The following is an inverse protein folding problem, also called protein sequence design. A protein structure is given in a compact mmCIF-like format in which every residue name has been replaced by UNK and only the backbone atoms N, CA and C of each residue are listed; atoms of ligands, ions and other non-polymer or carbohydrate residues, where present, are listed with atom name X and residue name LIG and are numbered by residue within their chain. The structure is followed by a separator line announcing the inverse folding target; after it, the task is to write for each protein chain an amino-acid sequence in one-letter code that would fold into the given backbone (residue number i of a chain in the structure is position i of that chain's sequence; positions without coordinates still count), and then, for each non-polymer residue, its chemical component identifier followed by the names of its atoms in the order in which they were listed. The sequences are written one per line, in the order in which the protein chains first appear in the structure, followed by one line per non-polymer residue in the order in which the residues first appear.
data_IF_939951933812
#
_entry.id   IF_939951933812
#
_cell.length_a   1.000
_cell.length_b   1.000
_cell.length_c   1.000
_cell.angle_alpha   90.00
_cell.angle_beta   90.00
_cell.angle_gamma   90.00
#
_symmetry.space_group_name_H-M   'P 1'
#
loop_
_entity.id
_entity.type
_entity.pdbx_description
1 polymer ?
2 non-polymer ?
3 non-polymer ?
4 non-polymer ?
5 non-polymer ?
6 non-polymer ?
7 non-polymer ?
8 water ?
#
# COMPACT_ATOMS: atom_id res chain seq x y z
N UNK A 11 -10.08 -18.50 24.86
CA UNK A 11 -9.64 -18.00 23.53
C UNK A 11 -9.18 -16.54 23.61
N UNK A 12 -8.06 -16.23 22.95
CA UNK A 12 -7.51 -14.88 22.95
C UNK A 12 -8.36 -14.00 22.03
N UNK A 13 -8.62 -12.77 22.46
CA UNK A 13 -9.45 -11.83 21.69
C UNK A 13 -8.61 -10.67 21.15
N UNK A 14 -8.79 -10.37 19.86
CA UNK A 14 -8.16 -9.23 19.21
C UNK A 14 -9.23 -8.28 18.66
N UNK A 15 -9.02 -6.99 18.86
CA UNK A 15 -9.87 -5.95 18.27
C UNK A 15 -9.00 -5.15 17.32
N UNK A 16 -9.39 -5.13 16.05
CA UNK A 16 -8.62 -4.45 15.00
C UNK A 16 -9.40 -3.22 14.55
N UNK A 17 -8.73 -2.06 14.57
CA UNK A 17 -9.30 -0.81 14.10
C UNK A 17 -8.77 -0.53 12.70
N UNK A 18 -9.67 -0.52 11.72
CA UNK A 18 -9.35 -0.19 10.33
C UNK A 18 -9.45 -1.39 9.40
N UNK A 19 -10.15 -1.21 8.28
CA UNK A 19 -10.35 -2.27 7.29
C UNK A 19 -9.58 -2.05 6.00
N UNK A 20 -8.37 -1.50 6.12
CA UNK A 20 -7.47 -1.37 4.98
C UNK A 20 -6.65 -2.64 4.84
N UNK A 21 -5.58 -2.57 4.06
CA UNK A 21 -4.76 -3.76 3.81
C UNK A 21 -4.06 -4.24 5.08
N UNK A 22 -3.65 -3.29 5.93
CA UNK A 22 -2.97 -3.64 7.18
C UNK A 22 -3.92 -4.35 8.16
N UNK A 23 -5.11 -3.78 8.36
CA UNK A 23 -6.09 -4.33 9.28
C UNK A 23 -6.63 -5.68 8.86
N UNK A 24 -6.95 -5.81 7.57
CA UNK A 24 -7.42 -7.09 7.02
C UNK A 24 -6.36 -8.17 7.12
N UNK A 25 -5.10 -7.82 6.83
CA UNK A 25 -3.98 -8.75 6.96
C UNK A 25 -3.85 -9.22 8.41
N UNK A 26 -3.84 -8.27 9.34
CA UNK A 26 -3.75 -8.59 10.77
C UNK A 26 -4.88 -9.52 11.19
N UNK A 27 -6.11 -9.18 10.78
CA UNK A 27 -7.29 -9.95 11.17
C UNK A 27 -7.26 -11.38 10.65
N UNK A 28 -6.90 -11.55 9.38
CA UNK A 28 -6.79 -12.88 8.78
C UNK A 28 -5.70 -13.70 9.47
N UNK A 29 -4.52 -13.11 9.64
CA UNK A 29 -3.37 -13.81 10.22
C UNK A 29 -3.65 -14.26 11.65
N UNK A 30 -4.26 -13.38 12.44
CA UNK A 30 -4.66 -13.70 13.81
C UNK A 30 -5.75 -14.77 13.85
N UNK A 31 -6.76 -14.65 12.99
CA UNK A 31 -7.85 -15.63 12.95
C UNK A 31 -7.35 -17.03 12.57
N UNK A 32 -6.41 -17.10 11.63
CA UNK A 32 -5.77 -18.38 11.26
C UNK A 32 -5.05 -19.06 12.43
N UNK A 33 -4.50 -18.25 13.34
CA UNK A 33 -3.84 -18.76 14.56
C UNK A 33 -4.77 -18.96 15.76
N UNK A 34 -6.09 -18.88 15.56
CA UNK A 34 -7.06 -19.21 16.60
C UNK A 34 -7.53 -18.05 17.48
N UNK A 35 -7.15 -16.82 17.13
CA UNK A 35 -7.68 -15.65 17.83
C UNK A 35 -9.15 -15.44 17.49
N UNK A 36 -9.91 -14.96 18.48
CA UNK A 36 -11.24 -14.41 18.26
C UNK A 36 -11.02 -12.96 17.80
N UNK A 37 -11.22 -12.70 16.51
CA UNK A 37 -10.92 -11.40 15.91
C UNK A 37 -12.16 -10.65 15.47
N UNK A 38 -12.25 -9.39 15.87
CA UNK A 38 -13.27 -8.47 15.38
C UNK A 38 -12.56 -7.28 14.75
N UNK A 39 -13.03 -6.87 13.58
CA UNK A 39 -12.45 -5.74 12.85
C UNK A 39 -13.50 -4.64 12.71
N UNK A 40 -13.07 -3.40 12.92
CA UNK A 40 -13.95 -2.23 12.91
C UNK A 40 -13.50 -1.24 11.86
N UNK A 41 -14.35 -1.03 10.85
CA UNK A 41 -14.09 -0.05 9.78
C UNK A 41 -15.00 1.16 9.99
N UNK A 42 -14.39 2.34 10.06
CA UNK A 42 -15.11 3.61 10.26
C UNK A 42 -16.10 3.92 9.14
N UNK A 43 -15.69 3.69 7.90
CA UNK A 43 -16.53 3.99 6.73
C UNK A 43 -17.79 3.12 6.66
N UNK A 44 -18.78 3.61 5.92
CA UNK A 44 -20.09 2.94 5.82
C UNK A 44 -20.03 1.67 4.98
N UNK A 45 -19.03 1.58 4.10
CA UNK A 45 -18.81 0.40 3.26
C UNK A 45 -17.34 0.00 3.34
N UNK A 46 -17.06 -1.26 3.00
CA UNK A 46 -15.70 -1.76 2.85
C UNK A 46 -15.22 -1.43 1.45
N UNK A 47 -14.22 -0.56 1.35
CA UNK A 47 -13.69 -0.12 0.04
C UNK A 47 -12.24 0.31 0.16
N UNK A 48 -11.54 0.30 -0.97
CA UNK A 48 -10.14 0.72 -1.06
C UNK A 48 -9.99 1.81 -2.10
N UNK A 49 -9.45 2.96 -1.69
CA UNK A 49 -9.20 4.10 -2.58
C UNK A 49 -7.77 4.07 -3.10
N UNK A 50 -7.55 4.75 -4.22
CA UNK A 50 -6.21 4.89 -4.82
C UNK A 50 -6.03 4.25 -6.19
N UNK A 51 -7.10 3.69 -6.75
CA UNK A 51 -7.14 3.12 -8.10
C UNK A 51 -6.40 1.78 -8.23
N UNK A 52 -5.06 1.82 -8.25
CA UNK A 52 -4.28 0.61 -8.44
C UNK A 52 -3.15 0.49 -7.44
N UNK A 53 -2.46 -0.63 -7.48
CA UNK A 53 -1.40 -0.90 -6.51
C UNK A 53 -0.44 -1.98 -7.02
N UNK A 54 0.84 -1.79 -6.70
CA UNK A 54 1.90 -2.77 -6.95
C UNK A 54 2.15 -3.58 -5.69
N UNK A 55 2.29 -4.90 -5.83
CA UNK A 55 2.85 -5.73 -4.78
C UNK A 55 4.08 -6.44 -5.33
N UNK A 56 4.97 -6.79 -4.39
CA UNK A 56 6.20 -7.49 -4.72
C UNK A 56 6.23 -8.79 -3.95
N UNK A 57 7.27 -9.57 -4.19
CA UNK A 57 7.52 -10.84 -3.51
C UNK A 57 7.12 -10.82 -2.02
N UNK A 58 7.56 -9.82 -1.28
CA UNK A 58 7.24 -9.74 0.15
C UNK A 58 5.74 -9.73 0.44
N UNK A 59 4.99 -8.91 -0.29
CA UNK A 59 3.54 -8.83 -0.14
C UNK A 59 2.81 -10.05 -0.68
N UNK A 60 3.33 -10.60 -1.79
CA UNK A 60 2.78 -11.83 -2.37
C UNK A 60 2.97 -13.02 -1.43
N UNK A 61 4.10 -13.05 -0.73
CA UNK A 61 4.33 -14.07 0.30
C UNK A 61 3.39 -13.90 1.50
N UNK A 62 3.11 -12.67 1.91
CA UNK A 62 2.08 -12.44 2.93
C UNK A 62 0.76 -13.04 2.44
N UNK A 63 0.37 -12.72 1.20
CA UNK A 63 -0.88 -13.25 0.65
C UNK A 63 -0.91 -14.78 0.64
N UNK A 64 0.21 -15.41 0.32
CA UNK A 64 0.35 -16.86 0.43
C UNK A 64 0.10 -17.32 1.88
N UNK A 65 0.73 -16.64 2.83
CA UNK A 65 0.53 -16.91 4.26
C UNK A 65 -0.90 -16.71 4.74
N UNK A 66 -1.62 -15.79 4.11
CA UNK A 66 -3.04 -15.52 4.43
C UNK A 66 -4.04 -16.41 3.70
N UNK A 67 -3.58 -17.26 2.78
CA UNK A 67 -4.48 -18.05 1.94
C UNK A 67 -5.30 -17.20 0.99
N UNK A 68 -4.73 -16.06 0.56
CA UNK A 68 -5.41 -15.12 -0.34
C UNK A 68 -4.65 -14.89 -1.65
N UNK A 69 -3.57 -15.64 -1.89
CA UNK A 69 -2.76 -15.43 -3.09
C UNK A 69 -3.50 -15.80 -4.37
N UNK A 70 -4.21 -16.94 -4.36
CA UNK A 70 -4.93 -17.43 -5.54
C UNK A 70 -5.87 -16.38 -6.13
N UNK A 71 -6.73 -15.84 -5.27
CA UNK A 71 -7.70 -14.82 -5.71
C UNK A 71 -7.04 -13.54 -6.19
N UNK A 72 -5.85 -13.22 -5.66
CA UNK A 72 -5.11 -12.04 -6.11
C UNK A 72 -4.48 -12.26 -7.48
N UNK A 73 -3.76 -13.37 -7.67
CA UNK A 73 -3.07 -13.63 -8.94
C UNK A 73 -4.04 -13.76 -10.13
N UNK A 74 -5.18 -14.41 -9.89
CA UNK A 74 -6.26 -14.45 -10.88
C UNK A 74 -6.80 -13.04 -11.07
N UNK A 75 -6.71 -12.52 -12.29
CA UNK A 75 -7.20 -11.17 -12.61
C UNK A 75 -6.26 -10.02 -12.29
N UNK A 76 -4.98 -10.32 -12.10
CA UNK A 76 -3.94 -9.30 -11.93
C UNK A 76 -2.79 -9.60 -12.92
N UNK A 77 -1.77 -8.73 -12.96
CA UNK A 77 -0.83 -8.67 -14.09
C UNK A 77 0.60 -8.52 -13.60
N UNK A 78 1.52 -9.33 -14.14
CA UNK A 78 2.95 -9.05 -14.02
C UNK A 78 3.42 -8.55 -15.38
N UNK A 79 3.81 -7.28 -15.48
CA UNK A 79 4.36 -6.81 -16.76
C UNK A 79 5.61 -7.59 -17.20
N UNK A 80 5.86 -7.68 -18.52
CA UNK A 80 7.11 -8.30 -18.99
C UNK A 80 8.36 -7.57 -18.49
N UNK A 81 8.24 -6.25 -18.27
CA UNK A 81 9.34 -5.47 -17.74
C UNK A 81 8.82 -4.19 -17.10
N UNK A 82 9.64 -3.63 -16.21
CA UNK A 82 9.38 -2.33 -15.60
C UNK A 82 10.26 -1.36 -16.37
N UNK A 83 9.64 -0.53 -17.19
CA UNK A 83 10.35 0.37 -18.10
C UNK A 83 10.26 1.82 -17.61
N UNK A 84 11.33 2.59 -17.85
CA UNK A 84 11.38 4.00 -17.50
C UNK A 84 11.69 4.82 -18.75
N UNK A 85 10.93 5.89 -18.96
CA UNK A 85 11.18 6.86 -20.03
C UNK A 85 11.55 8.21 -19.41
N UNK A 86 12.48 8.90 -20.05
CA UNK A 86 12.74 10.32 -19.78
C UNK A 86 12.55 11.06 -21.09
N UNK A 87 11.63 12.01 -21.13
CA UNK A 87 11.35 12.77 -22.35
C UNK A 87 11.12 11.85 -23.55
N UNK A 88 10.32 10.80 -23.33
CA UNK A 88 9.94 9.82 -24.35
C UNK A 88 11.05 8.88 -24.88
N UNK A 89 12.22 8.95 -24.25
CA UNK A 89 13.33 8.06 -24.58
C UNK A 89 13.41 7.00 -23.50
N UNK A 90 13.38 5.73 -23.89
CA UNK A 90 13.50 4.63 -22.94
C UNK A 90 14.92 4.62 -22.35
N UNK A 91 15.02 4.76 -21.03
CA UNK A 91 16.31 4.80 -20.33
C UNK A 91 16.64 3.53 -19.55
N UNK A 92 15.64 2.70 -19.24
CA UNK A 92 15.90 1.41 -18.62
C UNK A 92 14.71 0.47 -18.75
N UNK A 93 15.04 -0.82 -18.71
CA UNK A 93 14.06 -1.91 -18.61
C UNK A 93 14.59 -2.84 -17.52
N UNK A 94 13.79 -3.06 -16.48
CA UNK A 94 14.20 -3.81 -15.30
C UNK A 94 13.24 -4.96 -15.04
N UNK A 95 13.80 -6.13 -14.78
CA UNK A 95 13.03 -7.32 -14.41
C UNK A 95 13.44 -7.96 -13.08
N UNK A 96 14.38 -7.33 -12.36
CA UNK A 96 14.66 -7.68 -10.95
C UNK A 96 15.15 -9.12 -10.75
N UNK A 97 15.84 -9.67 -11.75
CA UNK A 97 16.35 -11.03 -11.67
C UNK A 97 15.29 -12.04 -11.17
N UNK A 98 14.09 -11.96 -11.74
CA UNK A 98 13.01 -12.89 -11.43
C UNK A 98 12.22 -12.66 -10.16
N UNK A 99 12.58 -11.63 -9.37
CA UNK A 99 11.84 -11.28 -8.15
C UNK A 99 10.36 -11.11 -8.50
N UNK A 100 9.47 -11.91 -7.86
CA UNK A 100 8.05 -11.75 -8.20
C UNK A 100 7.46 -10.37 -7.91
N UNK A 101 6.59 -9.91 -8.80
CA UNK A 101 5.85 -8.68 -8.59
C UNK A 101 4.54 -8.72 -9.36
N UNK A 102 3.66 -7.79 -9.04
CA UNK A 102 2.28 -7.84 -9.54
C UNK A 102 1.63 -6.48 -9.46
N UNK A 103 0.78 -6.18 -10.44
CA UNK A 103 -0.04 -4.97 -10.44
C UNK A 103 -1.49 -5.40 -10.45
N UNK A 104 -2.32 -4.64 -9.73
CA UNK A 104 -3.75 -4.95 -9.63
C UNK A 104 -4.50 -3.68 -9.24
N UNK A 105 -5.81 -3.70 -9.43
CA UNK A 105 -6.63 -2.61 -8.89
C UNK A 105 -6.68 -2.76 -7.37
N UNK A 106 -6.85 -1.63 -6.70
CA UNK A 106 -7.02 -1.61 -5.24
C UNK A 106 -8.20 -2.47 -4.81
N UNK A 107 -9.31 -2.37 -5.55
CA UNK A 107 -10.50 -3.16 -5.25
C UNK A 107 -10.23 -4.66 -5.37
N UNK A 108 -9.42 -5.04 -6.36
CA UNK A 108 -9.06 -6.45 -6.55
C UNK A 108 -8.35 -7.03 -5.32
N UNK A 109 -7.36 -6.30 -4.80
CA UNK A 109 -6.64 -6.73 -3.60
C UNK A 109 -7.56 -6.71 -2.38
N UNK A 110 -8.31 -5.62 -2.25
CA UNK A 110 -9.21 -5.45 -1.12
C UNK A 110 -10.27 -6.55 -1.07
N UNK A 111 -10.90 -6.84 -2.21
CA UNK A 111 -11.92 -7.90 -2.30
C UNK A 111 -11.37 -9.26 -1.88
N UNK A 112 -10.17 -9.59 -2.36
CA UNK A 112 -9.52 -10.84 -2.02
C UNK A 112 -9.32 -10.99 -0.51
N UNK A 113 -8.88 -9.90 0.14
CA UNK A 113 -8.68 -9.91 1.59
C UNK A 113 -9.99 -9.97 2.37
N UNK A 114 -10.98 -9.18 1.95
CA UNK A 114 -12.30 -9.21 2.60
C UNK A 114 -12.92 -10.59 2.50
N UNK A 115 -12.90 -11.18 1.30
CA UNK A 115 -13.47 -12.51 1.09
C UNK A 115 -12.79 -13.58 1.94
N UNK A 116 -11.46 -13.49 2.08
CA UNK A 116 -10.72 -14.42 2.93
C UNK A 116 -11.08 -14.24 4.41
N UNK A 117 -11.13 -13.00 4.88
CA UNK A 117 -11.53 -12.70 6.25
C UNK A 117 -12.93 -13.23 6.56
N UNK A 118 -13.88 -13.03 5.64
CA UNK A 118 -15.24 -13.54 5.80
C UNK A 118 -15.28 -15.06 5.81
N UNK A 119 -14.50 -15.69 4.93
CA UNK A 119 -14.41 -17.17 4.87
C UNK A 119 -13.91 -17.76 6.19
N UNK A 120 -12.97 -17.09 6.84
CA UNK A 120 -12.45 -17.52 8.15
C UNK A 120 -13.35 -17.17 9.35
N UNK A 121 -14.37 -16.34 9.13
CA UNK A 121 -15.29 -15.95 10.20
C UNK A 121 -14.79 -14.80 11.05
N UNK A 122 -14.00 -13.90 10.46
CA UNK A 122 -13.63 -12.65 11.10
C UNK A 122 -14.90 -11.79 11.19
N UNK A 123 -15.19 -11.27 12.37
CA UNK A 123 -16.36 -10.42 12.60
C UNK A 123 -16.02 -9.00 12.15
N UNK A 124 -16.61 -8.58 11.02
CA UNK A 124 -16.35 -7.27 10.45
C UNK A 124 -17.54 -6.36 10.69
N UNK A 125 -17.28 -5.18 11.24
CA UNK A 125 -18.29 -4.14 11.45
C UNK A 125 -17.94 -2.91 10.62
N UNK A 126 -18.92 -2.36 9.93
CA UNK A 126 -18.79 -1.07 9.24
C UNK A 126 -19.46 -0.01 10.09
N UNK A 127 -19.24 1.26 9.75
CA UNK A 127 -19.68 2.39 10.60
C UNK A 127 -19.26 2.22 12.06
N UNK A 128 -18.04 1.72 12.24
CA UNK A 128 -17.51 1.37 13.56
C UNK A 128 -16.11 1.97 13.67
N UNK A 129 -16.04 3.14 14.29
CA UNK A 129 -14.81 3.91 14.40
C UNK A 129 -14.22 3.78 15.78
N UNK A 130 -12.96 3.35 15.86
CA UNK A 130 -12.20 3.40 17.10
C UNK A 130 -11.82 4.85 17.38
N UNK A 131 -12.24 5.38 18.53
CA UNK A 131 -11.91 6.75 18.91
C UNK A 131 -10.88 6.84 20.04
N UNK A 132 -10.80 5.82 20.89
CA UNK A 132 -9.79 5.76 21.94
C UNK A 132 -9.33 4.33 22.18
N UNK A 133 -8.06 4.18 22.54
CA UNK A 133 -7.48 2.90 22.90
C UNK A 133 -6.71 3.06 24.20
N UNK A 134 -6.78 2.03 25.04
CA UNK A 134 -6.05 1.99 26.31
C UNK A 134 -5.04 0.83 26.23
N UNK A 135 -3.76 1.09 26.55
CA UNK A 135 -2.72 0.03 26.60
C UNK A 135 -3.06 -1.22 27.44
N UNK A 136 -3.95 -1.08 28.43
CA UNK A 136 -4.41 -2.25 29.21
C UNK A 136 -5.34 -3.20 28.44
N UNK A 137 -5.78 -2.78 27.25
CA UNK A 137 -6.57 -3.62 26.35
C UNK A 137 -8.04 -3.26 26.31
N UNK A 138 -8.32 -1.96 26.15
CA UNK A 138 -9.68 -1.46 25.99
C UNK A 138 -9.77 -0.54 24.78
N UNK A 139 -10.74 -0.80 23.91
CA UNK A 139 -10.98 0.00 22.71
C UNK A 139 -12.37 0.61 22.80
N UNK A 140 -12.45 1.93 22.68
CA UNK A 140 -13.72 2.65 22.72
C UNK A 140 -14.12 3.07 21.31
N UNK A 141 -15.32 2.70 20.90
CA UNK A 141 -15.86 3.06 19.59
C UNK A 141 -16.64 4.38 19.69
N UNK A 142 -16.92 4.99 18.54
CA UNK A 142 -17.65 6.29 18.51
C UNK A 142 -19.08 6.16 19.06
N UNK A 143 -19.62 4.94 19.01
CA UNK A 143 -20.90 4.60 19.61
C UNK A 143 -20.91 4.65 21.15
N UNK A 144 -19.73 4.69 21.76
CA UNK A 144 -19.59 4.59 23.20
C UNK A 144 -19.35 3.17 23.70
N UNK A 145 -19.41 2.18 22.82
CA UNK A 145 -19.13 0.80 23.20
C UNK A 145 -17.66 0.68 23.57
N UNK A 146 -17.40 0.09 24.74
CA UNK A 146 -16.05 -0.18 25.21
C UNK A 146 -15.82 -1.68 25.10
N UNK A 147 -14.82 -2.06 24.31
CA UNK A 147 -14.51 -3.47 24.05
C UNK A 147 -13.22 -3.83 24.77
N UNK A 148 -13.25 -4.91 25.54
CA UNK A 148 -12.05 -5.43 26.20
C UNK A 148 -11.41 -6.47 25.31
N UNK A 149 -10.09 -6.46 25.25
CA UNK A 149 -9.34 -7.39 24.41
C UNK A 149 -7.96 -7.69 24.95
N UNK A 150 -7.38 -8.80 24.48
CA UNK A 150 -6.01 -9.17 24.80
C UNK A 150 -5.01 -8.46 23.88
N UNK A 151 -5.50 -8.02 22.71
CA UNK A 151 -4.69 -7.31 21.73
C UNK A 151 -5.54 -6.27 21.03
N UNK A 152 -4.99 -5.06 20.88
CA UNK A 152 -5.62 -4.00 20.09
C UNK A 152 -4.67 -3.66 18.94
N UNK A 153 -5.19 -3.73 17.71
CA UNK A 153 -4.41 -3.40 16.53
C UNK A 153 -4.89 -2.07 15.96
N UNK A 154 -4.01 -1.07 15.99
CA UNK A 154 -4.26 0.22 15.37
C UNK A 154 -3.83 0.16 13.92
N UNK A 155 -4.77 -0.24 13.06
CA UNK A 155 -4.55 -0.28 11.60
C UNK A 155 -5.40 0.79 10.93
N UNK A 156 -5.50 1.94 11.58
CA UNK A 156 -6.50 2.95 11.24
C UNK A 156 -5.93 4.16 10.46
N UNK A 157 -4.86 3.92 9.70
CA UNK A 157 -4.38 4.89 8.71
C UNK A 157 -3.56 6.03 9.26
N UNK A 158 -3.15 6.93 8.38
CA UNK A 158 -2.29 8.07 8.74
C UNK A 158 -2.83 8.93 9.88
N UNK A 159 -4.17 9.04 9.97
CA UNK A 159 -4.84 9.78 11.04
C UNK A 159 -5.29 8.92 12.21
N UNK A 160 -4.58 7.83 12.47
CA UNK A 160 -4.92 6.86 13.52
C UNK A 160 -5.32 7.49 14.86
N UNK A 161 -6.57 7.24 15.27
CA UNK A 161 -7.04 7.64 16.60
C UNK A 161 -6.60 6.65 17.68
N UNK A 162 -6.35 5.40 17.32
CA UNK A 162 -5.74 4.44 18.26
C UNK A 162 -4.39 4.99 18.72
N UNK A 163 -3.59 5.47 17.77
CA UNK A 163 -2.30 6.10 18.04
C UNK A 163 -2.47 7.38 18.84
N UNK A 164 -3.23 8.32 18.31
CA UNK A 164 -3.29 9.67 18.88
C UNK A 164 -4.06 9.78 20.19
N UNK A 165 -4.98 8.86 20.47
CA UNK A 165 -5.63 8.81 21.79
C UNK A 165 -4.63 8.45 22.90
N UNK A 166 -3.67 7.57 22.58
CA UNK A 166 -2.62 7.16 23.51
C UNK A 166 -1.51 8.21 23.58
N UNK A 167 -1.12 8.76 22.43
CA UNK A 167 -0.05 9.74 22.35
C UNK A 167 1.26 9.06 22.01
N UNK A 168 1.68 9.20 20.75
CA UNK A 168 2.98 8.70 20.27
C UNK A 168 3.76 9.86 19.71
N UNK A 169 5.00 10.05 20.19
CA UNK A 169 5.90 11.04 19.62
C UNK A 169 6.09 10.72 18.14
N UNK A 170 5.95 11.74 17.29
CA UNK A 170 5.79 11.53 15.86
C UNK A 170 6.22 12.72 15.02
N UNK A 171 6.59 12.44 13.78
CA UNK A 171 6.71 13.45 12.74
C UNK A 171 5.79 13.04 11.60
N UNK A 172 4.87 13.94 11.25
CA UNK A 172 3.95 13.77 10.14
C UNK A 172 4.21 14.86 9.14
N UNK A 173 4.04 14.54 7.86
CA UNK A 173 4.18 15.52 6.80
C UNK A 173 3.16 15.25 5.71
N UNK A 174 2.44 16.29 5.31
CA UNK A 174 1.54 16.24 4.17
C UNK A 174 2.16 17.15 3.12
N UNK A 175 2.46 16.61 1.94
CA UNK A 175 3.05 17.38 0.86
C UNK A 175 2.05 18.34 0.26
N UNK A 176 2.55 19.40 -0.37
CA UNK A 176 1.72 20.30 -1.18
C UNK A 176 1.43 19.62 -2.52
N UNK A 177 2.40 18.84 -3.02
CA UNK A 177 2.26 18.15 -4.30
C UNK A 177 1.60 16.78 -4.16
N UNK A 178 1.16 16.27 -5.30
CA UNK A 178 0.40 15.04 -5.34
C UNK A 178 0.19 14.55 -6.76
N UNK A 179 -0.86 13.76 -6.94
CA UNK A 179 -1.12 13.12 -8.23
C UNK A 179 -2.57 12.71 -8.36
N UNK A 180 -2.94 12.37 -9.59
CA UNK A 180 -4.29 11.93 -9.94
C UNK A 180 -4.20 10.46 -10.36
N UNK A 181 -4.82 9.58 -9.60
CA UNK A 181 -4.79 8.14 -9.86
C UNK A 181 -6.14 7.67 -10.35
N UNK A 182 -6.15 6.96 -11.48
CA UNK A 182 -7.37 6.54 -12.14
C UNK A 182 -7.24 5.14 -12.73
N UNK A 183 -8.38 4.45 -12.83
CA UNK A 183 -8.48 3.24 -13.63
C UNK A 183 -9.25 3.58 -14.90
N UNK A 184 -8.68 3.22 -16.05
CA UNK A 184 -9.32 3.39 -17.35
C UNK A 184 -9.20 2.09 -18.15
N UNK A 185 -9.99 1.95 -19.23
CA UNK A 185 -9.80 0.77 -20.08
C UNK A 185 -8.40 0.75 -20.71
N UNK A 186 -7.89 -0.45 -20.98
CA UNK A 186 -6.55 -0.61 -21.58
C UNK A 186 -6.43 0.09 -22.93
N UNK A 187 -7.47 0.02 -23.76
CA UNK A 187 -7.45 0.57 -25.12
C UNK A 187 -6.23 0.06 -25.91
N UNK A 188 -5.87 -1.21 -25.71
CA UNK A 188 -4.60 -1.75 -26.18
C UNK A 188 -4.44 -1.63 -27.70
N UNK A 189 -5.48 -2.04 -28.42
CA UNK A 189 -5.50 -1.93 -29.89
C UNK A 189 -5.34 -0.48 -30.36
N UNK A 190 -5.99 0.45 -29.66
CA UNK A 190 -5.95 1.87 -30.00
C UNK A 190 -4.57 2.51 -29.75
N UNK A 191 -3.80 1.94 -28.82
CA UNK A 191 -2.43 2.41 -28.57
C UNK A 191 -1.43 2.02 -29.68
N UNK A 192 -1.79 1.06 -30.53
CA UNK A 192 -0.97 0.71 -31.69
C UNK A 192 0.36 0.09 -31.31
N UNK A 193 1.37 0.31 -32.14
CA UNK A 193 2.69 -0.29 -31.93
C UNK A 193 3.34 0.17 -30.62
N UNK A 194 3.88 -0.79 -29.88
CA UNK A 194 4.57 -0.52 -28.62
C UNK A 194 4.63 -1.74 -27.73
N UNK A 195 5.07 -1.52 -26.48
CA UNK A 195 5.14 -2.56 -25.46
C UNK A 195 4.17 -2.19 -24.35
N UNK A 196 2.87 -2.26 -24.69
CA UNK A 196 1.82 -1.72 -23.83
C UNK A 196 1.35 -2.64 -22.68
N UNK A 197 1.97 -3.81 -22.53
CA UNK A 197 1.83 -4.60 -21.30
C UNK A 197 2.87 -4.22 -20.24
N UNK A 198 3.86 -3.40 -20.59
CA UNK A 198 4.88 -2.97 -19.64
C UNK A 198 4.34 -2.02 -18.60
N UNK A 199 5.00 -1.98 -17.44
CA UNK A 199 4.98 -0.78 -16.62
C UNK A 199 5.85 0.20 -17.37
N UNK A 200 5.37 1.43 -17.54
CA UNK A 200 6.19 2.49 -18.12
C UNK A 200 6.06 3.73 -17.23
N UNK A 201 7.18 4.12 -16.62
CA UNK A 201 7.23 5.34 -15.82
C UNK A 201 7.73 6.44 -16.74
N UNK A 202 6.80 7.31 -17.16
CA UNK A 202 7.04 8.29 -18.20
C UNK A 202 7.32 9.66 -17.60
N UNK A 203 8.61 9.96 -17.42
CA UNK A 203 9.06 11.22 -16.80
C UNK A 203 9.27 12.34 -17.82
N UNK A 204 8.94 13.56 -17.41
CA UNK A 204 9.35 14.77 -18.12
C UNK A 204 9.58 15.91 -17.13
N UNK A 205 10.65 16.68 -17.36
CA UNK A 205 10.84 18.01 -16.80
C UNK A 205 10.65 19.17 -17.80
N UNK A 206 10.65 18.87 -19.10
CA UNK A 206 10.54 19.86 -20.17
C UNK A 206 9.48 19.32 -21.13
N UNK A 207 8.58 20.16 -21.67
CA UNK A 207 8.49 21.60 -21.43
C UNK A 207 7.91 22.00 -20.07
N UNK A 208 7.28 21.04 -19.39
CA UNK A 208 6.77 21.22 -18.03
C UNK A 208 7.08 19.97 -17.23
N UNK A 209 6.92 20.07 -15.91
CA UNK A 209 7.07 18.92 -15.02
C UNK A 209 5.75 18.14 -15.05
N UNK A 210 5.71 17.08 -15.85
CA UNK A 210 4.55 16.18 -15.92
C UNK A 210 5.05 14.76 -16.11
N UNK A 211 4.44 13.83 -15.38
CA UNK A 211 4.84 12.44 -15.38
C UNK A 211 3.59 11.56 -15.36
N UNK A 212 3.63 10.45 -16.09
CA UNK A 212 2.60 9.42 -15.99
C UNK A 212 3.26 8.09 -15.66
N UNK A 213 2.81 7.46 -14.57
CA UNK A 213 3.13 6.06 -14.31
C UNK A 213 2.02 5.23 -14.95
N UNK A 214 2.41 4.43 -15.94
CA UNK A 214 1.51 3.61 -16.75
C UNK A 214 1.61 2.18 -16.22
N UNK A 215 0.49 1.64 -15.73
CA UNK A 215 0.49 0.40 -14.94
C UNK A 215 -0.67 -0.53 -15.30
N UNK A 216 -0.46 -1.45 -16.27
CA UNK A 216 -1.55 -2.38 -16.59
C UNK A 216 -1.90 -3.32 -15.43
N UNK A 217 -3.18 -3.44 -15.12
CA UNK A 217 -3.68 -4.30 -14.02
C UNK A 217 -4.12 -5.68 -14.49
N UNK A 218 -4.59 -5.77 -15.72
CA UNK A 218 -5.08 -7.01 -16.34
C UNK A 218 -5.41 -6.68 -17.80
N UNK A 219 -6.00 -7.63 -18.53
CA UNK A 219 -6.37 -7.40 -19.92
C UNK A 219 -7.42 -6.29 -20.13
N UNK A 220 -8.19 -5.95 -19.09
CA UNK A 220 -9.26 -4.95 -19.17
C UNK A 220 -8.92 -3.56 -18.60
N UNK A 221 -8.15 -3.52 -17.50
CA UNK A 221 -8.00 -2.30 -16.70
C UNK A 221 -6.56 -1.77 -16.68
N UNK A 222 -6.45 -0.44 -16.86
CA UNK A 222 -5.17 0.27 -16.82
C UNK A 222 -5.17 1.23 -15.65
N UNK A 223 -4.13 1.17 -14.83
CA UNK A 223 -3.93 2.10 -13.72
C UNK A 223 -2.97 3.19 -14.18
N UNK A 224 -3.43 4.44 -14.14
CA UNK A 224 -2.62 5.60 -14.49
C UNK A 224 -2.44 6.49 -13.27
N UNK A 225 -1.21 6.97 -13.08
CA UNK A 225 -0.91 8.02 -12.09
C UNK A 225 -0.42 9.22 -12.85
N UNK A 226 -1.15 10.33 -12.77
CA UNK A 226 -0.81 11.56 -13.48
C UNK A 226 -0.26 12.53 -12.45
N UNK A 227 1.04 12.83 -12.56
CA UNK A 227 1.75 13.60 -11.55
C UNK A 227 2.22 14.95 -12.10
N UNK A 228 1.73 16.02 -11.50
CA UNK A 228 2.17 17.37 -11.82
C UNK A 228 2.18 18.16 -10.51
N UNK A 229 3.00 19.24 -10.42
CA UNK A 229 3.04 20.02 -9.18
C UNK A 229 1.72 20.72 -8.88
N UNK A 230 1.42 20.93 -7.60
CA UNK A 230 0.22 21.66 -7.19
C UNK A 230 0.19 23.09 -7.75
N UNK A 231 1.36 23.70 -7.89
CA UNK A 231 1.50 25.04 -8.47
C UNK A 231 1.15 25.13 -9.96
N UNK A 232 1.07 23.98 -10.64
CA UNK A 232 0.60 23.92 -12.02
C UNK A 232 -0.93 23.80 -12.02
N UNK A 233 -1.64 24.90 -12.35
CA UNK A 233 -3.10 24.85 -12.23
C UNK A 233 -3.80 23.93 -13.23
N UNK A 234 -3.17 23.66 -14.38
CA UNK A 234 -3.76 22.80 -15.41
C UNK A 234 -3.45 21.32 -15.14
N UNK A 235 -2.17 21.01 -14.97
CA UNK A 235 -1.73 19.65 -14.70
C UNK A 235 -2.29 19.00 -13.43
N UNK A 236 -2.55 19.82 -12.41
CA UNK A 236 -3.14 19.31 -11.16
C UNK A 236 -4.68 19.34 -11.13
N UNK A 237 -5.33 19.81 -12.21
CA UNK A 237 -6.78 19.94 -12.23
C UNK A 237 -7.51 18.61 -12.29
N UNK A 238 -8.66 18.56 -11.64
CA UNK A 238 -9.60 17.42 -11.73
C UNK A 238 -11.01 17.97 -12.02
N UNK A 239 -11.78 17.34 -12.91
CA UNK A 239 -11.32 16.24 -13.79
C UNK A 239 -10.19 16.69 -14.72
N UNK A 240 -9.45 15.74 -15.28
CA UNK A 240 -8.16 16.08 -15.88
C UNK A 240 -8.28 17.06 -17.03
N UNK A 241 -7.31 17.96 -17.13
CA UNK A 241 -7.21 18.89 -18.24
C UNK A 241 -6.64 18.09 -19.40
N UNK A 242 -7.52 17.59 -20.27
CA UNK A 242 -7.13 16.64 -21.31
C UNK A 242 -6.00 17.16 -22.20
N UNK A 243 -6.11 18.42 -22.61
CA UNK A 243 -5.16 19.03 -23.54
C UNK A 243 -3.70 18.97 -23.04
N UNK A 244 -3.46 19.35 -21.78
CA UNK A 244 -2.08 19.39 -21.26
C UNK A 244 -1.47 18.00 -21.06
N UNK A 245 -2.31 16.99 -20.85
CA UNK A 245 -1.84 15.61 -20.75
C UNK A 245 -1.61 14.98 -22.12
N UNK A 246 -2.52 15.22 -23.07
CA UNK A 246 -2.33 14.73 -24.43
C UNK A 246 -1.10 15.38 -25.09
N UNK A 247 -0.87 16.67 -24.84
CA UNK A 247 0.29 17.37 -25.41
C UNK A 247 1.62 16.66 -25.10
N UNK A 248 1.80 16.27 -23.85
CA UNK A 248 3.07 15.65 -23.43
C UNK A 248 3.06 14.12 -23.46
N UNK A 249 1.89 13.50 -23.58
CA UNK A 249 1.75 12.04 -23.67
C UNK A 249 0.79 11.67 -24.81
N UNK A 250 1.09 12.12 -26.05
CA UNK A 250 0.14 11.93 -27.17
C UNK A 250 -0.13 10.46 -27.50
N UNK A 251 0.89 9.63 -27.34
CA UNK A 251 0.79 8.16 -27.46
C UNK A 251 -0.20 7.49 -26.49
N UNK A 252 -0.61 8.19 -25.41
CA UNK A 252 -1.67 7.69 -24.52
C UNK A 252 -3.04 8.35 -24.75
N UNK A 253 -3.22 9.11 -25.83
CA UNK A 253 -4.47 9.84 -26.06
C UNK A 253 -5.74 8.99 -25.91
N UNK A 254 -5.78 7.77 -26.47
CA UNK A 254 -6.99 6.95 -26.31
C UNK A 254 -7.37 6.71 -24.84
N UNK A 255 -6.38 6.40 -24.02
CA UNK A 255 -6.60 6.21 -22.57
C UNK A 255 -6.91 7.52 -21.85
N UNK A 256 -6.24 8.61 -22.22
CA UNK A 256 -6.46 9.90 -21.59
C UNK A 256 -7.85 10.48 -21.88
N UNK A 257 -8.39 10.25 -23.08
CA UNK A 257 -9.77 10.61 -23.40
C UNK A 257 -10.75 9.94 -22.42
N UNK A 258 -10.52 8.66 -22.13
CA UNK A 258 -11.35 7.94 -21.15
C UNK A 258 -11.14 8.48 -19.74
N UNK A 259 -9.89 8.80 -19.40
CA UNK A 259 -9.57 9.40 -18.09
C UNK A 259 -10.29 10.73 -17.84
N UNK A 260 -10.40 11.54 -18.89
CA UNK A 260 -11.06 12.85 -18.79
C UNK A 260 -12.57 12.79 -18.49
N UNK A 261 -13.19 11.62 -18.74
CA UNK A 261 -14.61 11.41 -18.40
C UNK A 261 -14.87 11.23 -16.90
N UNK A 262 -13.83 10.90 -16.13
CA UNK A 262 -14.00 10.55 -14.72
C UNK A 262 -14.16 11.79 -13.82
N UNK A 263 -15.41 12.05 -13.43
CA UNK A 263 -15.74 13.16 -12.52
C UNK A 263 -15.32 12.89 -11.07
N UNK A 264 -15.03 11.63 -10.74
CA UNK A 264 -14.56 11.22 -9.41
C UNK A 264 -13.05 11.43 -9.18
N UNK A 265 -12.32 11.88 -10.19
CA UNK A 265 -10.85 12.06 -10.09
C UNK A 265 -10.46 13.03 -8.97
N UNK A 266 -9.42 12.69 -8.23
CA UNK A 266 -8.92 13.52 -7.13
C UNK A 266 -7.42 13.74 -7.28
N UNK A 267 -6.97 14.95 -6.92
CA UNK A 267 -5.54 15.24 -6.78
C UNK A 267 -5.20 15.00 -5.32
N UNK A 268 -4.66 13.81 -5.04
CA UNK A 268 -4.35 13.38 -3.67
C UNK A 268 -2.90 13.69 -3.32
N UNK A 269 -2.69 14.16 -2.10
CA UNK A 269 -1.37 14.58 -1.63
C UNK A 269 -0.63 13.41 -1.00
N UNK A 270 0.70 13.44 -1.11
CA UNK A 270 1.54 12.47 -0.43
C UNK A 270 1.60 12.78 1.05
N UNK A 271 1.75 11.75 1.87
CA UNK A 271 1.71 11.90 3.32
C UNK A 271 2.58 10.83 3.99
N UNK A 272 3.36 11.24 4.99
CA UNK A 272 4.25 10.32 5.69
C UNK A 272 4.06 10.41 7.20
N UNK A 273 4.36 9.31 7.89
CA UNK A 273 4.34 9.25 9.34
C UNK A 273 5.55 8.45 9.82
N UNK A 274 6.22 8.93 10.87
CA UNK A 274 7.26 8.15 11.55
C UNK A 274 7.13 8.35 13.05
N UNK A 275 7.18 7.25 13.79
CA UNK A 275 6.96 7.25 15.24
C UNK A 275 8.18 6.74 15.99
N UNK A 276 8.34 7.18 17.23
CA UNK A 276 9.42 6.68 18.09
C UNK A 276 9.22 5.20 18.43
N UNK A 277 7.96 4.78 18.59
CA UNK A 277 7.62 3.38 18.83
C UNK A 277 6.29 3.03 18.19
N UNK A 278 6.04 1.74 18.05
CA UNK A 278 4.82 1.22 17.42
C UNK A 278 3.93 0.47 18.40
N UNK A 279 4.29 0.44 19.68
CA UNK A 279 3.60 -0.38 20.67
C UNK A 279 3.37 0.39 21.97
N UNK A 280 2.31 0.01 22.68
CA UNK A 280 2.10 0.46 24.05
C UNK A 280 1.22 -0.56 24.75
N UNK A 281 1.80 -1.31 25.69
CA UNK A 281 1.08 -2.39 26.36
C UNK A 281 0.55 -3.41 25.35
N UNK A 282 -0.77 -3.55 25.31
CA UNK A 282 -1.43 -4.51 24.43
C UNK A 282 -1.84 -3.91 23.07
N UNK A 283 -1.37 -2.69 22.78
CA UNK A 283 -1.70 -1.98 21.53
C UNK A 283 -0.52 -2.01 20.57
N UNK A 284 -0.77 -2.42 19.32
CA UNK A 284 0.22 -2.40 18.24
C UNK A 284 -0.29 -1.55 17.09
N UNK A 285 0.54 -0.64 16.59
CA UNK A 285 0.22 0.20 15.44
C UNK A 285 0.82 -0.41 14.19
N UNK A 286 0.00 -0.61 13.16
CA UNK A 286 0.43 -1.26 11.92
C UNK A 286 0.02 -0.45 10.70
N UNK A 287 0.86 -0.46 9.67
CA UNK A 287 0.58 0.24 8.42
C UNK A 287 0.82 1.73 8.49
N UNK A 288 -0.01 2.49 7.76
CA UNK A 288 0.13 3.96 7.69
C UNK A 288 0.00 4.67 9.03
N UNK A 289 -0.72 4.04 9.97
CA UNK A 289 -0.76 4.52 11.36
C UNK A 289 0.63 4.68 11.97
N UNK A 290 1.55 3.80 11.57
CA UNK A 290 2.92 3.78 12.10
C UNK A 290 3.98 4.33 11.14
N UNK A 291 3.84 4.07 9.84
CA UNK A 291 4.96 4.24 8.92
C UNK A 291 4.60 4.61 7.48
N UNK A 292 3.61 5.47 7.29
CA UNK A 292 3.30 5.97 5.94
C UNK A 292 4.56 6.57 5.31
N UNK A 293 4.79 6.25 4.04
CA UNK A 293 6.02 6.63 3.36
C UNK A 293 5.75 7.10 1.95
N UNK A 294 6.79 7.65 1.32
CA UNK A 294 6.71 8.02 -0.08
C UNK A 294 6.54 6.77 -0.95
N UNK A 295 5.77 6.88 -2.06
CA UNK A 295 5.50 5.68 -2.84
C UNK A 295 6.55 5.26 -3.89
N UNK A 296 7.71 5.91 -3.92
CA UNK A 296 8.76 5.62 -4.92
C UNK A 296 9.10 4.13 -5.06
N UNK A 297 9.25 3.43 -3.95
CA UNK A 297 9.59 2.00 -3.97
C UNK A 297 8.36 1.08 -3.98
N UNK A 298 7.16 1.65 -4.02
CA UNK A 298 5.90 0.88 -4.12
C UNK A 298 5.83 -0.21 -3.05
N UNK A 299 6.01 0.23 -1.81
CA UNK A 299 6.15 -0.68 -0.67
C UNK A 299 5.41 -0.26 0.62
N UNK A 300 4.55 0.76 0.55
CA UNK A 300 3.82 1.18 1.74
C UNK A 300 2.88 0.08 2.24
N UNK A 301 2.06 -0.46 1.34
CA UNK A 301 1.20 -1.59 1.67
C UNK A 301 1.99 -2.90 1.86
N UNK A 302 3.06 -3.08 1.07
CA UNK A 302 3.94 -4.25 1.23
C UNK A 302 4.48 -4.36 2.65
N UNK A 303 5.10 -3.27 3.12
CA UNK A 303 5.57 -3.21 4.51
C UNK A 303 4.44 -3.33 5.51
N UNK A 304 3.31 -2.66 5.25
CA UNK A 304 2.14 -2.75 6.13
C UNK A 304 1.70 -4.20 6.31
N UNK A 305 1.61 -4.92 5.20
CA UNK A 305 1.18 -6.32 5.21
C UNK A 305 2.22 -7.24 5.87
N UNK A 306 3.50 -7.03 5.55
CA UNK A 306 4.58 -7.78 6.21
C UNK A 306 4.55 -7.56 7.72
N UNK A 307 4.37 -6.32 8.14
CA UNK A 307 4.37 -5.99 9.58
C UNK A 307 3.15 -6.57 10.30
N UNK A 308 1.98 -6.50 9.66
CA UNK A 308 0.76 -7.11 10.22
C UNK A 308 0.88 -8.63 10.35
N UNK A 309 1.40 -9.26 9.30
CA UNK A 309 1.63 -10.71 9.33
C UNK A 309 2.67 -11.09 10.37
N UNK A 310 3.75 -10.32 10.44
CA UNK A 310 4.83 -10.55 11.41
C UNK A 310 4.36 -10.43 12.85
N UNK A 311 3.41 -9.52 13.10
CA UNK A 311 2.80 -9.38 14.44
C UNK A 311 2.16 -10.68 14.89
N UNK A 312 1.39 -11.31 14.00
CA UNK A 312 0.75 -12.60 14.30
C UNK A 312 1.80 -13.68 14.65
N UNK A 313 2.92 -13.66 13.94
CA UNK A 313 4.01 -14.61 14.19
C UNK A 313 4.58 -14.46 15.60
N UNK A 314 4.90 -13.23 15.98
CA UNK A 314 5.48 -12.97 17.32
C UNK A 314 4.52 -13.28 18.46
N UNK A 315 3.21 -13.24 18.20
CA UNK A 315 2.20 -13.63 19.19
C UNK A 315 2.03 -15.15 19.36
N UNK A 316 2.78 -15.96 18.60
CA UNK A 316 2.78 -17.43 18.75
C UNK A 316 3.97 -17.99 19.54
N UNK A 317 4.74 -17.12 20.20
CA UNK A 317 5.95 -17.54 20.92
C UNK A 317 5.73 -17.96 22.39
N UNK A 318 4.49 -17.86 22.87
CA UNK A 318 4.16 -18.22 24.26
C UNK A 318 4.48 -17.14 25.28
N UNK A 319 4.82 -15.94 24.82
CA UNK A 319 5.14 -14.81 25.69
C UNK A 319 3.87 -14.03 26.00
N UNK A 320 3.97 -13.05 26.89
CA UNK A 320 2.86 -12.13 27.12
C UNK A 320 2.66 -11.30 25.85
N UNK A 321 1.44 -10.80 25.64
CA UNK A 321 1.17 -9.93 24.49
C UNK A 321 2.10 -8.71 24.51
N UNK A 322 2.30 -8.13 25.69
CA UNK A 322 3.16 -6.94 25.83
C UNK A 322 4.59 -7.22 25.37
N UNK A 323 5.15 -8.34 25.81
CA UNK A 323 6.51 -8.75 25.39
C UNK A 323 6.58 -9.12 23.90
N UNK A 324 5.56 -9.82 23.39
CA UNK A 324 5.49 -10.19 21.97
C UNK A 324 5.52 -8.96 21.05
N UNK A 325 4.77 -7.93 21.45
CA UNK A 325 4.73 -6.67 20.69
C UNK A 325 6.09 -5.95 20.65
N UNK A 326 6.78 -5.93 21.79
CA UNK A 326 8.12 -5.34 21.87
C UNK A 326 9.09 -6.12 20.97
N UNK A 327 9.04 -7.45 21.06
CA UNK A 327 9.86 -8.33 20.22
C UNK A 327 9.58 -8.14 18.73
N UNK A 328 8.30 -8.01 18.40
CA UNK A 328 7.85 -7.77 17.02
C UNK A 328 8.47 -6.52 16.40
N UNK A 329 8.33 -5.39 17.08
CA UNK A 329 8.88 -4.14 16.57
C UNK A 329 10.40 -4.23 16.39
N UNK A 330 11.08 -4.76 17.41
CA UNK A 330 12.54 -4.93 17.35
C UNK A 330 12.97 -5.78 16.15
N UNK A 331 12.23 -6.85 15.90
CA UNK A 331 12.55 -7.78 14.81
C UNK A 331 12.32 -7.16 13.43
N UNK A 332 11.18 -6.51 13.24
CA UNK A 332 10.69 -6.17 11.90
C UNK A 332 10.84 -4.70 11.48
N UNK A 333 10.90 -3.76 12.43
CA UNK A 333 10.86 -2.33 12.10
C UNK A 333 12.02 -1.85 11.21
N UNK A 334 13.25 -2.36 11.45
CA UNK A 334 14.37 -1.84 10.64
C UNK A 334 14.21 -1.94 9.12
N UNK A 335 13.56 -3.00 8.64
CA UNK A 335 13.28 -3.16 7.20
C UNK A 335 12.41 -2.00 6.72
N UNK A 336 11.38 -1.69 7.49
CA UNK A 336 10.47 -0.58 7.18
C UNK A 336 11.15 0.79 7.30
N UNK A 337 11.92 1.00 8.38
CA UNK A 337 12.66 2.26 8.55
C UNK A 337 13.56 2.56 7.36
N UNK A 338 14.34 1.56 6.93
CA UNK A 338 15.26 1.73 5.79
C UNK A 338 14.52 1.99 4.49
N UNK A 339 13.45 1.25 4.26
CA UNK A 339 12.67 1.41 3.05
C UNK A 339 11.98 2.78 2.99
N UNK A 340 11.39 3.20 4.12
CA UNK A 340 10.80 4.53 4.23
C UNK A 340 11.81 5.63 3.92
N UNK A 341 12.99 5.52 4.54
CA UNK A 341 14.06 6.50 4.34
C UNK A 341 14.51 6.56 2.88
N UNK A 342 14.74 5.38 2.30
CA UNK A 342 15.22 5.31 0.92
C UNK A 342 14.15 5.78 -0.07
N UNK A 343 12.89 5.44 0.17
CA UNK A 343 11.80 5.88 -0.69
C UNK A 343 11.67 7.41 -0.65
N UNK A 344 11.82 7.99 0.53
CA UNK A 344 11.80 9.44 0.70
C UNK A 344 12.96 10.13 -0.01
N UNK A 345 14.15 9.53 0.10
CA UNK A 345 15.34 10.00 -0.64
C UNK A 345 15.09 9.96 -2.15
N UNK A 346 14.60 8.82 -2.64
CA UNK A 346 14.27 8.68 -4.06
C UNK A 346 13.26 9.73 -4.53
N UNK A 347 12.20 9.92 -3.74
CA UNK A 347 11.17 10.89 -4.09
C UNK A 347 11.74 12.31 -4.19
N UNK A 348 12.51 12.71 -3.18
CA UNK A 348 13.09 14.05 -3.12
C UNK A 348 14.11 14.30 -4.23
N UNK A 349 14.97 13.32 -4.49
CA UNK A 349 15.98 13.42 -5.53
C UNK A 349 15.48 13.07 -6.96
N UNK A 350 14.20 12.70 -7.09
CA UNK A 350 13.64 12.20 -8.35
C UNK A 350 14.49 11.10 -8.97
N UNK A 351 15.02 10.22 -8.12
CA UNK A 351 15.97 9.19 -8.51
C UNK A 351 15.45 8.23 -9.57
N UNK A 352 14.17 7.88 -9.48
CA UNK A 352 13.53 6.98 -10.44
C UNK A 352 13.57 7.51 -11.87
N UNK A 353 13.66 8.83 -12.03
CA UNK A 353 13.78 9.44 -13.37
C UNK A 353 15.02 9.01 -14.15
N UNK A 354 16.06 8.55 -13.45
CA UNK A 354 17.28 8.08 -14.09
C UNK A 354 17.16 6.67 -14.69
N UNK A 355 16.23 5.87 -14.17
CA UNK A 355 16.13 4.46 -14.54
C UNK A 355 17.21 3.62 -13.87
N UNK A 356 17.05 2.30 -13.91
CA UNK A 356 18.00 1.35 -13.30
C UNK A 356 18.22 1.60 -11.80
N UNK A 357 17.21 2.12 -11.11
CA UNK A 357 17.34 2.48 -9.70
C UNK A 357 16.72 1.46 -8.75
N UNK A 358 16.16 0.36 -9.26
CA UNK A 358 15.78 -0.75 -8.38
C UNK A 358 17.00 -1.61 -8.10
N UNK A 359 17.88 -1.05 -7.26
CA UNK A 359 19.14 -1.65 -6.89
C UNK A 359 18.88 -2.71 -5.83
N UNK A 360 19.91 -3.52 -5.49
CA UNK A 360 19.73 -4.44 -4.37
C UNK A 360 19.22 -3.76 -3.10
N UNK A 361 19.74 -2.57 -2.78
CA UNK A 361 19.29 -1.80 -1.62
C UNK A 361 17.83 -1.35 -1.75
N UNK A 362 17.46 -0.84 -2.92
CA UNK A 362 16.07 -0.43 -3.18
C UNK A 362 15.10 -1.59 -3.03
N UNK A 363 15.52 -2.79 -3.44
CA UNK A 363 14.68 -3.99 -3.39
C UNK A 363 14.75 -4.78 -2.09
N UNK A 364 15.42 -4.26 -1.05
CA UNK A 364 15.58 -5.00 0.22
C UNK A 364 14.23 -5.44 0.79
N UNK A 365 13.30 -4.51 0.92
CA UNK A 365 11.98 -4.85 1.46
C UNK A 365 11.28 -5.89 0.59
N UNK A 366 11.32 -5.71 -0.72
CA UNK A 366 10.70 -6.64 -1.66
C UNK A 366 11.29 -8.05 -1.56
N UNK A 367 12.60 -8.13 -1.33
CA UNK A 367 13.30 -9.40 -1.23
C UNK A 367 13.01 -10.20 0.04
N UNK A 368 12.53 -9.52 1.09
CA UNK A 368 12.24 -10.20 2.34
C UNK A 368 11.08 -11.18 2.21
N UNK A 369 11.27 -12.41 2.67
CA UNK A 369 10.23 -13.41 2.74
C UNK A 369 9.74 -13.52 4.19
N UNK A 370 8.54 -13.00 4.50
CA UNK A 370 8.05 -13.09 5.87
C UNK A 370 7.71 -14.50 6.36
N UNK A 371 7.47 -15.45 5.45
CA UNK A 371 7.10 -16.81 5.83
C UNK A 371 8.28 -17.59 6.40
N UNK A 372 9.43 -17.51 5.71
CA UNK A 372 10.67 -18.14 6.16
C UNK A 372 11.61 -17.20 6.93
N UNK A 373 11.30 -15.90 6.93
CA UNK A 373 12.08 -14.88 7.66
C UNK A 373 13.52 -14.76 7.15
N UNK A 374 13.68 -14.81 5.83
CA UNK A 374 14.97 -14.64 5.18
C UNK A 374 14.76 -13.79 3.93
N UNK A 375 15.87 -13.30 3.37
CA UNK A 375 15.84 -12.58 2.10
C UNK A 375 16.05 -13.57 0.96
N UNK A 376 15.22 -13.45 -0.07
CA UNK A 376 15.28 -14.34 -1.23
C UNK A 376 15.55 -13.52 -2.49
N UNK A 377 15.46 -14.16 -3.65
CA UNK A 377 15.59 -13.50 -4.95
C UNK A 377 16.78 -12.52 -5.02
N UNK A 378 18.00 -13.05 -4.86
CA UNK A 378 19.21 -12.21 -4.83
C UNK A 378 19.45 -11.49 -6.15
N UNK A 379 20.09 -10.32 -6.07
CA UNK A 379 20.26 -9.44 -7.22
C UNK A 379 21.72 -9.38 -7.69
X LIG B 1 -5.39 2.65 4.94
X LIG B 1 -5.33 2.06 3.56
X LIG B 1 -5.49 4.14 5.09
X LIG B 1 -6.66 1.98 5.66
X LIG B 1 -7.13 2.46 6.91
X LIG B 1 -8.60 2.09 7.04
X LIG B 1 -9.02 2.40 8.37
X LIG B 1 -9.49 2.88 6.08
X LIG B 1 -10.43 2.00 5.45
X LIG B 1 -10.18 3.90 6.97
X LIG B 1 -11.50 4.25 6.56
X LIG B 1 -10.20 3.19 8.32
X LIG B 1 -10.13 4.05 9.52
X LIG B 1 -9.50 5.22 9.67
X LIG B 1 -9.64 5.66 10.93
X LIG B 1 -10.36 4.75 11.61
X LIG B 1 -10.85 4.61 12.99
X LIG B 1 -10.57 5.56 13.89
X LIG B 1 -11.56 3.49 13.29
X LIG B 1 -11.83 2.54 12.37
X LIG B 1 -11.41 2.62 11.09
X LIG B 1 -10.67 3.67 10.67
X LIG B 1 1.72 0.66 -1.50
X LIG B 1 2.08 -0.45 -2.19
X LIG B 1 2.32 -1.48 -1.53
X LIG B 1 2.21 -0.45 -3.52
X LIG B 1 1.98 0.64 -4.27
X LIG B 1 2.07 0.58 -5.50
X LIG B 1 1.57 1.90 -3.60
X LIG B 1 1.31 3.04 -4.26
X LIG B 1 0.95 4.18 -3.62
X LIG B 1 0.71 5.34 -4.34
X LIG B 1 0.33 6.52 -3.70
X LIG B 1 0.08 7.76 -4.49
X LIG B 1 0.19 6.54 -2.22
X LIG B 1 -0.22 7.79 -1.49
X LIG B 1 0.43 5.38 -1.48
X LIG B 1 0.82 4.19 -2.12
X LIG B 1 1.09 3.00 -1.42
X LIG B 1 1.46 1.83 -2.12
X LIG B 1 0.95 2.89 0.05
X LIG B 1 -0.44 2.36 0.40
X LIG B 1 -1.50 3.09 -0.23
X LIG B 1 -0.65 2.41 1.91
X LIG B 1 0.60 2.20 2.59
X LIG B 1 -1.64 1.37 2.40
X LIG B 1 -2.87 1.44 1.69
X LIG B 1 -1.90 1.63 3.88
X LIG B 1 -2.77 0.62 4.35
X LIG B 1 -3.37 0.76 5.82
X LIG B 1 -4.29 -0.41 5.99
X LIG B 1 -2.23 0.96 6.79
X LIG B 1 -4.15 2.18 5.85
X LIG C 1 7.23 13.12 -1.97
X LIG C 1 6.53 11.78 -1.87
X LIG C 1 7.22 13.53 -3.33
X LIG C 1 6.19 11.38 -0.12
X LIG D 1 5.49 8.43 -7.01
X LIG D 1 6.24 7.47 -7.33
X LIG D 1 7.44 7.71 -7.58
X LIG D 1 5.74 6.17 -7.45
X LIG D 1 4.40 5.91 -7.20
X LIG D 1 3.90 4.62 -7.32
X LIG D 1 2.59 4.42 -7.06
X LIG D 1 4.73 3.56 -7.67
X LIG D 1 6.08 3.79 -7.92
X LIG D 1 6.59 5.10 -7.81
X LIG E 1 8.83 1.92 1.42
X LIG F 1 8.80 -0.95 2.75
X LIG G 1 23.25 -14.68 -10.29
X LIG G 1 24.17 -14.99 -10.09
X LIG G 1 22.51 -13.54 -9.60
X LIG G 1 21.54 -12.97 -10.49
X LIG G 1 21.81 -14.04 -8.34
X LIG G 1 22.76 -14.56 -7.41
X LIG H 1 19.68 -6.73 4.44
X LIG H 1 20.33 -5.52 4.81
X LIG H 1 20.47 -7.41 3.33
X LIG H 1 21.75 -7.83 3.83
X LIG H 1 19.71 -8.63 2.81
X LIG H 1 20.28 -9.11 1.59
X LIG I 1 9.69 11.82 16.34
X LIG I 1 10.13 12.90 17.18
X LIG I 1 10.85 11.26 15.54
X LIG I 1 11.90 10.83 16.41
X LIG I 1 10.37 10.10 14.68
X LIG I 1 11.37 9.78 13.71
X LIG J 1 9.93 -17.94 -2.68
X LIG J 1 9.38 -16.96 -3.58
X LIG J 1 10.80 -17.26 -1.63
X LIG J 1 9.95 -16.58 -0.69
X LIG J 1 11.68 -18.28 -0.90
X LIG J 1 11.97 -17.89 0.45
X LIG K 1 6.35 16.87 -25.99
X LIG K 1 7.20 18.00 -25.77
X LIG K 1 6.28 16.54 -27.47
X LIG K 1 7.54 16.78 -28.10
X LIG K 1 8.57 15.96 -27.55
X LIG K 1 8.95 14.87 -28.55
X LIG K 1 9.54 13.75 -27.86
#
# INVERSE_FOLDING_TARGET
MANVNKTPGKTRRAEVAGGGFAGLTAAIALKQNGWDVRLHEKSSELRAFGAGIYLWHNGLRVLEGLGALDDVLQGSHTPPTYETWMHNKSVSKETFNGLPWRIMTRSHLHDALVNRARALGVDISVNSEAVAADPVGRLTLQTGEVLEADLIVGADGVGSKVRDSIGFKQDRWVSKDGLIRLIVPRMKKELGHGEWDNTIDMWNFWPRVQRILYSPCNENELYLGLMAPAADPRGSSVPIDLEVWVEMFPFLEPCLIEAAKLKTARYDKYETTKLDSWTRGKVALVGDAAHAMCPALAQGAGCAMVNAFSLSQDLEEGSSVEDALVAWETRIRPITDRCQALSGDYAANRSLSKGNMFTPAALEAARYDPLRRVYSWPQ
FAD PA O1A O2A O5B C5B C4B O4B C3B O3B C2B O2B C1B N9A C8A N7A C5A C6A N6A N1A C2A N3A C4A N1 C2 O2 N3 C4 O4 C4X N5 C5X C6 C7 C7M C8 C8M C9 C9A N10 C10 C1' C2' O2' C3' O3' C4' O4' C5' O5' P O1P O2P O3P
BME C1 C2 O1 S2
5HN OAA CAH OAB CAJ CAF CAI OAC CAD NAG CAE
NA NA
NA NA
GOL C1 O1 C2 O2 C3 O3
GOL C1 O1 C2 O2 C3 O3
GOL C1 O1 C2 O2 C3 O3
GOL C1 O1 C2 O2 C3 O3
PEG C1 O1 C2 O2 C3 C4 O4
#
